data_IF_411316262551
#
_entry.id   IF_411316262551
#
_cell.length_a   1.000
_cell.length_b   1.000
_cell.length_c   1.000
_cell.angle_alpha   90.00
_cell.angle_beta   90.00
_cell.angle_gamma   90.00
#
_symmetry.space_group_name_H-M   'P 1'
#
loop_
_entity.id
_entity.type
_entity.pdbx_description
1 polymer ?
#
# COMPACT_ATOMS: atom_id res chain seq x y z
N UNK A 1 39.70 0.36 29.03
CA UNK A 1 38.97 -1.49 29.12
C UNK A 1 37.57 -1.74 29.79
N UNK A 2 37.16 -0.68 30.55
CA UNK A 2 35.68 -0.68 31.10
C UNK A 2 34.66 -0.67 30.51
N UNK A 3 35.16 0.56 29.81
CA UNK A 3 33.97 1.11 28.94
C UNK A 3 33.83 0.85 27.16
N UNK A 4 34.53 -0.22 27.32
CA UNK A 4 34.61 -1.01 25.50
C UNK A 4 33.83 -1.60 25.44
N UNK A 5 33.84 -2.92 27.07
CA UNK A 5 32.98 -3.91 27.41
C UNK A 5 31.53 -3.34 27.76
N UNK A 6 30.97 -1.80 27.89
CA UNK A 6 29.55 -1.14 27.73
C UNK A 6 29.37 -0.74 26.08
N UNK A 7 29.94 -1.14 24.89
CA UNK A 7 28.81 -1.40 24.28
C UNK A 7 27.85 -2.13 23.98
N UNK A 8 27.17 -1.78 23.25
CA UNK A 8 26.10 -2.57 22.95
C UNK A 8 26.37 -2.63 20.79
N UNK A 9 24.90 -3.32 20.68
CA UNK A 9 24.98 -3.87 18.79
C UNK A 9 24.02 -2.55 18.68
N UNK A 10 24.40 -2.45 17.48
CA UNK A 10 23.82 -1.40 16.63
C UNK A 10 21.77 -1.80 16.59
N UNK A 11 21.84 -2.87 16.86
CA UNK A 11 20.25 -3.41 16.91
C UNK A 11 19.25 -2.80 18.06
N UNK A 12 20.26 -3.23 18.94
CA UNK A 12 19.98 -3.36 20.94
C UNK A 12 19.61 -1.57 20.79
N UNK A 13 20.84 -0.68 19.87
CA UNK A 13 20.68 0.52 20.38
C UNK A 13 19.56 1.77 19.73
N UNK A 14 19.37 0.90 18.45
CA UNK A 14 18.36 1.60 17.54
C UNK A 14 16.69 1.15 18.47
N UNK A 15 16.27 -0.48 18.64
CA UNK A 15 15.34 -0.91 19.34
C UNK A 15 14.63 0.00 20.39
N UNK A 16 15.97 0.68 21.06
CA UNK A 16 15.78 1.66 22.68
C UNK A 16 15.84 2.77 22.32
N UNK A 17 16.10 3.34 20.84
CA UNK A 17 16.14 4.36 20.18
C UNK A 17 14.84 4.72 19.17
N UNK A 18 14.07 4.14 18.99
CA UNK A 18 12.65 3.75 17.92
C UNK A 18 11.58 3.88 19.32
N UNK A 19 11.54 2.76 20.13
CA UNK A 19 10.67 2.25 21.05
C UNK A 19 9.52 2.17 20.43
N UNK A 20 9.29 1.21 19.47
CA UNK A 20 8.39 0.75 18.86
C UNK A 20 7.22 -0.25 19.47
N UNK A 21 7.91 -0.81 20.69
CA UNK A 21 6.81 -2.03 21.31
C UNK A 21 6.67 -1.65 22.50
N UNK A 22 6.67 -0.04 22.79
CA UNK A 22 6.08 0.59 24.23
C UNK A 22 4.50 0.15 24.54
N UNK A 23 4.48 0.71 25.72
CA UNK A 23 2.98 0.83 26.03
C UNK A 23 1.80 1.71 25.32
N UNK A 24 2.91 3.14 24.87
CA UNK A 24 2.09 4.37 24.08
C UNK A 24 1.72 3.98 22.66
N UNK A 25 2.88 3.01 22.06
CA UNK A 25 2.39 2.43 20.74
C UNK A 25 1.08 1.67 20.55
N UNK A 26 0.81 0.89 21.16
CA UNK A 26 -0.55 0.60 21.73
C UNK A 26 -2.01 0.68 21.57
N UNK A 27 -1.83 2.08 22.49
CA UNK A 27 -3.10 2.37 22.39
C UNK A 27 -3.16 3.91 21.69
N UNK A 28 -2.21 3.85 21.12
CA UNK A 28 -2.03 5.63 19.84
C UNK A 28 -2.09 6.65 20.97
N UNK A 29 -1.49 6.44 21.57
CA UNK A 29 -0.91 7.76 22.97
C UNK A 29 0.13 8.74 22.16
N UNK A 30 1.29 7.84 21.33
CA UNK A 30 1.96 9.16 20.41
C UNK A 30 1.85 9.33 19.22
N UNK A 31 2.08 10.80 19.14
CA UNK A 31 1.74 11.17 17.79
C UNK A 31 2.95 11.47 17.07
N UNK A 32 2.36 11.23 16.01
CA UNK A 32 3.22 10.57 14.82
C UNK A 32 3.85 11.96 14.03
N UNK A 33 3.48 12.82 14.16
CA UNK A 33 4.35 14.45 13.57
C UNK A 33 5.76 14.09 13.40
N UNK A 34 6.58 13.55 14.30
CA UNK A 34 8.20 14.15 14.28
C UNK A 34 8.41 12.48 15.03
N UNK A 35 8.29 11.59 14.12
CA UNK A 35 8.84 9.70 14.75
C UNK A 35 9.82 9.61 13.80
N UNK A 36 10.76 9.27 14.74
CA UNK A 36 12.33 8.78 14.57
C UNK A 36 12.23 7.56 13.41
N UNK A 37 13.14 7.62 12.82
CA UNK A 37 13.47 6.71 11.68
C UNK A 37 14.63 5.82 12.20
N UNK A 38 14.70 4.73 11.91
CA UNK A 38 15.96 4.04 12.00
C UNK A 38 17.08 4.41 10.15
N UNK A 39 18.17 4.68 10.55
CA UNK A 39 19.32 4.77 9.51
C UNK A 39 20.24 3.65 9.84
N UNK A 40 20.13 2.84 8.87
CA UNK A 40 21.49 2.21 8.84
C UNK A 40 22.99 2.33 8.31
N UNK A 41 23.90 2.52 9.33
CA UNK A 41 25.01 3.47 9.43
C UNK A 41 26.27 2.19 9.17
N UNK A 42 26.56 0.93 8.75
CA UNK A 42 26.93 0.20 7.83
C UNK A 42 26.95 0.48 6.59
N UNK A 43 25.82 1.00 6.16
CA UNK A 43 25.66 1.18 4.40
C UNK A 43 26.64 2.29 3.86
N UNK A 44 27.39 1.91 3.10
CA UNK A 44 28.68 3.12 2.32
C UNK A 44 29.44 2.86 3.01
N UNK A 45 29.90 2.15 4.19
CA UNK A 45 31.10 2.04 4.88
C UNK A 45 32.14 0.77 3.59
N UNK A 46 33.46 1.04 3.49
CA UNK A 46 34.33 0.06 3.40
C UNK A 46 35.19 -0.68 3.78
N UNK A 47 35.17 -1.96 4.08
CA UNK A 47 35.52 -3.07 5.12
C UNK A 47 37.79 -2.55 4.78
N UNK A 48 38.43 -1.77 5.74
CA UNK A 48 39.71 -1.38 5.84
C UNK A 48 39.38 0.04 5.88
N UNK A 49 39.35 0.78 5.65
CA UNK A 49 38.76 2.14 5.12
C UNK A 49 38.57 2.88 6.60
N UNK A 50 39.19 3.33 6.63
CA UNK A 50 39.34 4.45 8.51
C UNK A 50 40.08 5.83 7.90
N UNK A 51 39.39 6.65 9.01
CA UNK A 51 40.28 7.87 9.37
C UNK A 51 41.71 8.15 9.25
N UNK A 52 42.48 7.31 9.70
CA UNK A 52 44.04 6.94 9.45
C UNK A 52 44.24 6.90 7.79
N UNK A 53 43.57 6.51 6.87
CA UNK A 53 43.77 6.63 5.74
C UNK A 53 44.94 5.35 5.32
N UNK A 54 44.87 4.26 6.00
CA UNK A 54 45.84 3.30 5.47
C UNK A 54 45.47 2.56 4.44
N UNK A 55 46.58 2.10 3.93
CA UNK A 55 46.07 1.05 2.34
C UNK A 55 46.64 -0.19 2.75
N UNK A 56 45.52 -0.82 2.62
CA UNK A 56 45.73 -2.43 3.17
C UNK A 56 46.08 -2.94 1.94
N UNK A 57 46.62 -4.08 1.57
CA UNK A 57 46.75 -5.32 0.85
C UNK A 57 45.98 -6.45 1.19
N UNK A 58 45.12 -6.90 -0.20
CA UNK A 58 44.38 -7.71 0.10
C UNK A 58 42.63 -7.09 0.48
N UNK A 59 42.46 -6.03 1.45
CA UNK A 59 41.36 -5.26 2.02
C UNK A 59 40.67 -4.25 1.13
N UNK A 60 41.84 -2.97 1.52
CA UNK A 60 41.04 -1.58 0.59
C UNK A 60 41.81 -1.87 -1.01
N UNK A 61 43.23 -2.37 -1.23
CA UNK A 61 43.68 -2.34 -2.48
C UNK A 61 44.17 -3.74 -3.10
N UNK A 62 44.46 -3.96 -4.17
CA UNK A 62 45.00 -5.39 -4.75
C UNK A 62 46.05 -5.47 -4.39
N UNK A 63 46.33 -6.94 -3.95
CA UNK A 63 47.43 -7.45 -3.44
C UNK A 63 49.07 -7.21 -4.02
N UNK A 64 48.42 -7.34 -5.53
CA UNK A 64 49.76 -7.16 -7.19
C UNK A 64 48.81 -6.07 -7.38
N UNK A 65 50.48 -5.17 -7.83
CA UNK A 65 49.93 -4.04 -8.68
C UNK A 65 51.51 -3.74 -9.88
N UNK A 66 51.44 -4.17 -11.03
CA UNK A 66 51.99 -3.83 -12.30
C UNK A 66 52.88 -5.10 -11.69
N UNK A 67 52.35 -6.45 -11.15
CA UNK A 67 53.65 -6.93 -10.66
C UNK A 67 54.74 -7.19 -9.85
N UNK A 68 54.27 -6.37 -9.11
CA UNK A 68 54.84 -6.10 -7.36
C UNK A 68 53.94 -6.46 -6.46
N UNK A 69 54.03 -7.19 -5.67
CA UNK A 69 53.58 -7.10 -4.08
C UNK A 69 53.25 -5.91 -3.75
N UNK A 70 52.01 -5.38 -3.36
CA UNK A 70 52.15 -4.00 -2.36
C UNK A 70 52.57 -3.82 -1.28
N UNK A 71 53.12 -3.24 -0.47
CA UNK A 71 53.53 -3.21 0.74
C UNK A 71 51.94 -2.41 1.57
N UNK A 72 51.98 -2.25 2.96
CA UNK A 72 51.24 -1.51 3.73
C UNK A 72 51.62 -0.10 3.77
N UNK A 73 50.26 1.12 3.11
CA UNK A 73 51.18 2.82 2.92
C UNK A 73 49.98 3.47 3.02
N UNK A 74 50.47 4.57 3.63
CA UNK A 74 49.74 5.65 3.97
C UNK A 74 48.68 6.30 2.69
N UNK A 75 47.39 6.70 2.61
CA UNK A 75 47.45 8.04 1.78
C UNK A 75 47.79 9.54 2.24
N UNK A 76 48.13 10.03 0.98
CA UNK A 76 48.41 11.51 1.74
C UNK A 76 46.93 12.24 2.03
N UNK A 77 47.23 13.17 3.00
CA UNK A 77 45.83 14.06 3.82
C UNK A 77 45.06 14.69 3.11
N UNK A 78 45.62 15.08 1.83
CA UNK A 78 44.77 15.89 0.42
C UNK A 78 43.98 14.77 0.21
N UNK A 79 44.09 13.85 -0.46
CA UNK A 79 43.71 12.47 -0.65
C UNK A 79 42.51 11.81 0.35
N UNK A 80 43.01 11.69 1.47
CA UNK A 80 42.10 11.76 2.72
C UNK A 80 40.77 12.51 2.94
N UNK A 81 41.22 13.56 2.60
CA UNK A 81 40.07 14.26 2.83
C UNK A 81 39.28 14.51 1.72
N UNK A 82 40.03 14.45 0.47
CA UNK A 82 38.43 14.55 -0.89
C UNK A 82 37.93 13.31 -0.59
N UNK A 83 38.30 12.00 -0.08
CA UNK A 83 37.29 10.69 0.15
C UNK A 83 36.77 11.07 1.06
N UNK A 84 37.12 11.52 1.95
CA UNK A 84 35.87 11.76 3.18
C UNK A 84 34.78 12.51 2.95
N UNK A 85 35.34 13.50 2.17
CA UNK A 85 34.33 14.64 1.13
C UNK A 85 33.28 14.08 0.29
N UNK A 86 33.75 12.99 -0.30
CA UNK A 86 33.02 12.37 -1.30
C UNK A 86 31.82 11.46 -0.38
N UNK A 87 32.51 10.83 0.04
CA UNK A 87 31.60 9.98 1.40
C UNK A 87 30.45 10.55 2.19
N UNK A 88 31.08 11.77 2.18
CA UNK A 88 30.23 13.24 2.81
C UNK A 88 28.85 12.96 1.80
N UNK A 89 29.30 13.78 0.96
CA UNK A 89 28.60 13.91 -0.93
C UNK A 89 27.25 12.23 -1.38
N UNK A 90 28.05 11.68 -1.27
CA UNK A 90 27.34 10.38 -1.44
C UNK A 90 26.33 9.85 -0.48
N UNK A 91 26.32 10.53 0.90
CA UNK A 91 25.68 10.05 2.04
C UNK A 91 24.52 11.73 1.79
N UNK A 92 24.60 12.43 1.65
CA UNK A 92 23.99 13.78 1.82
C UNK A 92 23.00 13.66 -0.03
N UNK A 93 23.67 12.63 -0.69
CA UNK A 93 22.33 12.77 -1.91
C UNK A 93 21.23 11.38 -1.78
N UNK A 94 22.01 10.29 -0.92
CA UNK A 94 21.19 9.61 -0.36
C UNK A 94 20.11 9.67 0.32
N UNK A 95 20.47 10.51 1.31
CA UNK A 95 19.78 11.20 2.65
C UNK A 95 18.67 12.11 1.61
N UNK A 96 18.79 12.69 0.15
CA UNK A 96 18.06 13.74 -0.56
C UNK A 96 16.89 13.06 -1.39
N UNK A 97 18.05 11.61 -2.02
CA UNK A 97 16.77 10.78 -2.42
C UNK A 97 15.83 9.98 -2.13
N UNK A 98 15.95 9.65 -0.26
CA UNK A 98 15.12 9.48 0.31
C UNK A 98 13.95 10.00 0.96
N UNK A 99 14.23 11.40 0.89
CA UNK A 99 13.72 12.35 1.21
C UNK A 99 12.60 12.86 0.45
N UNK A 100 12.84 12.66 -1.17
CA UNK A 100 12.06 12.52 -2.12
C UNK A 100 10.74 12.04 -1.89
N UNK A 101 9.93 13.14 -1.94
CA UNK A 101 8.54 12.26 -2.25
C UNK A 101 7.91 11.86 -3.63
N UNK A 102 7.75 10.79 -4.06
CA UNK A 102 7.27 10.49 -5.34
C UNK A 102 5.59 11.15 -5.83
N UNK A 103 5.29 11.52 -6.50
CA UNK A 103 4.14 12.15 -6.68
C UNK A 103 3.16 10.88 -7.09
N UNK A 104 1.84 10.81 -6.71
CA UNK A 104 0.85 9.70 -6.56
C UNK A 104 0.05 10.40 -6.93
N UNK A 105 -0.87 9.64 -8.73
CA UNK A 105 -1.82 9.82 -8.58
C UNK A 105 -2.83 10.10 -7.43
N UNK A 106 -3.79 11.09 -7.60
CA UNK A 106 -4.82 10.92 -6.68
C UNK A 106 -6.46 10.58 -6.90
N UNK A 107 -7.25 10.00 -5.88
CA UNK A 107 -8.68 9.84 -6.32
C UNK A 107 -9.39 11.43 -6.28
N UNK A 108 -10.27 11.20 -5.62
CA UNK A 108 -11.32 11.83 -5.65
C UNK A 108 -10.98 13.22 -4.64
N UNK A 109 -10.23 13.14 -4.14
CA UNK A 109 -9.58 14.18 -3.31
C UNK A 109 -8.06 13.75 -2.73
N UNK A 110 -7.41 15.13 -2.31
CA UNK A 110 -5.56 14.37 -1.80
C UNK A 110 -5.18 13.73 -0.83
N UNK A 111 -6.21 13.63 0.17
CA UNK A 111 -6.42 12.87 1.64
C UNK A 111 -6.90 11.43 1.38
N UNK A 112 -7.92 11.56 0.68
CA UNK A 112 -9.35 10.01 0.76
C UNK A 112 -8.85 9.15 -0.41
N UNK A 113 -8.77 8.08 -0.29
CA UNK A 113 -8.34 6.54 -0.74
C UNK A 113 -9.58 6.48 -1.80
N UNK A 114 -10.43 6.93 -1.88
CA UNK A 114 -11.12 6.75 -2.77
C UNK A 114 -11.38 7.08 -3.77
N UNK A 115 -11.19 6.42 -4.71
CA UNK A 115 -10.93 6.26 -6.44
C UNK A 115 -9.43 5.94 -6.75
N UNK A 116 -8.53 5.67 -5.81
CA UNK A 116 -7.07 5.63 -5.95
C UNK A 116 -7.46 4.09 -6.67
N UNK A 117 -6.40 3.86 -8.08
CA UNK A 117 -6.29 2.45 -8.71
C UNK A 117 -5.30 1.91 -7.30
N UNK A 118 -5.73 0.27 -7.19
CA UNK A 118 -4.61 -0.54 -6.89
C UNK A 118 -3.78 -1.41 -7.53
N UNK A 119 -3.98 -1.38 -8.88
CA UNK A 119 -3.44 -2.39 -9.54
C UNK A 119 -4.09 -3.29 -9.87
N UNK A 120 -3.98 -4.33 -10.49
CA UNK A 120 -4.28 -5.73 -10.51
C UNK A 120 -4.58 -6.49 -9.70
N UNK A 121 -5.45 -6.95 -9.24
CA UNK A 121 -5.84 -8.00 -8.21
C UNK A 121 -4.42 -9.19 -8.58
N UNK A 122 -3.75 -9.77 -7.40
CA UNK A 122 -2.55 -10.91 -7.00
C UNK A 122 -3.47 -11.87 -7.96
N UNK A 123 -2.64 -12.71 -8.07
CA UNK A 123 -2.61 -13.63 -9.31
C UNK A 123 -2.90 -14.86 -8.52
N UNK A 124 -4.47 -15.87 -8.67
CA UNK A 124 -4.53 -16.96 -8.20
C UNK A 124 -3.29 -18.08 -7.78
N UNK A 125 -3.79 -18.92 -6.95
CA UNK A 125 -2.66 -19.84 -6.44
C UNK A 125 -2.54 -20.91 -7.99
N UNK A 126 -3.71 -20.76 -8.87
CA UNK A 126 -4.16 -21.57 -9.90
C UNK A 126 -3.35 -21.08 -11.15
N UNK A 127 -2.17 -20.07 -11.22
CA UNK A 127 -1.79 -19.46 -12.33
C UNK A 127 -2.83 -18.69 -12.58
N UNK A 128 -4.06 -18.10 -12.21
CA UNK A 128 -4.93 -17.30 -13.01
C UNK A 128 -4.05 -15.99 -12.88
N UNK A 129 -4.27 -15.00 -13.87
CA UNK A 129 -3.95 -13.50 -13.82
C UNK A 129 -5.19 -12.99 -14.53
N UNK A 130 -4.93 -11.98 -13.74
CA UNK A 130 -5.67 -11.25 -13.59
C UNK A 130 -5.80 -9.84 -14.05
N UNK A 131 -4.40 -9.75 -15.18
CA UNK A 131 -4.02 -8.15 -15.83
C UNK A 131 -4.97 -7.06 -16.15
N UNK A 132 -6.22 -7.74 -16.95
CA UNK A 132 -6.89 -6.79 -17.43
C UNK A 132 -8.02 -6.59 -16.55
N UNK A 133 -7.87 -6.30 -15.32
CA UNK A 133 -8.38 -5.68 -14.43
C UNK A 133 -8.11 -4.86 -13.50
N UNK A 134 -9.07 -3.56 -13.31
CA UNK A 134 -8.34 -2.73 -12.45
C UNK A 134 -9.22 -2.47 -11.45
N UNK A 135 -8.64 -2.31 -9.85
CA UNK A 135 -9.36 -2.12 -8.85
C UNK A 135 -9.13 -0.81 -8.28
N UNK A 136 -10.00 -0.23 -7.73
CA UNK A 136 -10.21 0.93 -7.70
C UNK A 136 -11.22 1.24 -6.21
N UNK A 137 -10.57 1.94 -5.26
CA UNK A 137 -10.98 1.62 -3.75
C UNK A 137 -12.59 2.74 -4.03
N UNK A 138 -13.28 2.68 -3.34
CA UNK A 138 -14.40 3.04 -3.14
C UNK A 138 -14.82 3.50 -2.09
N UNK A 139 -14.27 2.79 -0.57
CA UNK A 139 -14.55 3.29 0.39
C UNK A 139 -13.13 2.95 1.73
N UNK A 140 -12.55 3.97 2.31
CA UNK A 140 -12.05 2.81 3.69
C UNK A 140 -12.25 3.57 5.16
N UNK A 141 -12.71 2.54 5.94
CA UNK A 141 -13.33 3.58 7.18
C UNK A 141 -12.40 2.55 8.25
N UNK A 142 -12.02 3.26 9.02
CA UNK A 142 -11.47 2.71 10.36
C UNK A 142 -12.48 2.30 11.66
N UNK A 143 -12.92 0.76 11.91
CA UNK A 143 -13.65 0.68 12.58
C UNK A 143 -13.30 -0.05 14.21
N UNK A 144 -13.87 -0.09 15.25
CA UNK A 144 -13.52 -0.20 16.23
C UNK A 144 -14.48 -1.03 17.00
N UNK A 145 -13.87 -2.23 17.40
CA UNK A 145 -14.45 -3.68 18.19
C UNK A 145 -14.08 -3.00 19.71
N UNK A 146 -15.02 -3.53 20.94
CA UNK A 146 -14.23 -3.59 22.46
C UNK A 146 -14.04 -4.64 22.93
N UNK A 147 -13.10 -5.05 22.69
CA UNK A 147 -12.32 -6.31 23.96
C UNK A 147 -12.47 -5.94 25.25
N UNK A 148 -12.32 -7.47 25.88
CA UNK A 148 -12.06 -7.41 27.47
C UNK A 148 -10.84 -7.15 27.85
N UNK A 149 -9.48 -7.94 27.05
CA UNK A 149 -8.19 -7.58 27.46
C UNK A 149 -7.46 -5.87 26.82
N UNK A 150 -7.83 -5.95 25.50
CA UNK A 150 -6.76 -4.76 24.94
C UNK A 150 -8.28 -3.29 24.77
N UNK A 151 -9.21 -3.56 24.98
CA UNK A 151 -10.66 -2.50 25.04
C UNK A 151 -10.58 -2.49 23.98
N UNK A 152 -10.54 -0.89 23.17
CA UNK A 152 -10.89 -0.26 21.87
C UNK A 152 -10.03 -1.24 20.98
N UNK A 153 -9.98 -2.31 19.88
CA UNK A 153 -9.25 -2.56 19.33
C UNK A 153 -9.72 -2.11 17.65
N UNK A 154 -9.00 -1.50 17.11
CA UNK A 154 -8.92 -1.14 15.57
C UNK A 154 -8.94 -2.22 14.38
N UNK A 155 -9.53 -2.09 13.57
CA UNK A 155 -9.80 -2.58 12.37
C UNK A 155 -9.84 -1.66 11.24
N UNK A 156 -9.92 -2.30 9.87
CA UNK A 156 -10.02 -1.10 9.03
C UNK A 156 -10.85 -2.12 8.15
N UNK A 157 -11.54 -1.22 7.60
CA UNK A 157 -12.97 -1.80 6.99
C UNK A 157 -12.75 -1.26 5.33
N UNK A 158 -12.15 -2.12 4.55
CA UNK A 158 -12.17 -1.41 2.82
C UNK A 158 -13.21 -2.25 1.63
N UNK A 159 -13.55 -0.96 0.84
CA UNK A 159 -14.77 -1.60 -0.24
C UNK A 159 -14.16 -1.19 -1.33
N UNK A 160 -13.47 -1.91 -2.48
CA UNK A 160 -12.95 -1.92 -3.67
C UNK A 160 -13.63 -2.41 -4.45
N UNK A 161 -13.77 -1.99 -5.85
CA UNK A 161 -14.73 -2.51 -7.12
C UNK A 161 -13.44 -2.88 -8.20
N UNK A 162 -13.16 -4.10 -8.48
CA UNK A 162 -12.65 -4.49 -9.59
C UNK A 162 -13.54 -4.43 -11.02
N UNK A 163 -12.38 -4.25 -11.87
CA UNK A 163 -13.68 -4.61 -13.11
C UNK A 163 -12.35 -4.52 -14.44
N UNK A 164 -12.89 -5.40 -15.44
CA UNK A 164 -11.68 -5.40 -16.89
C UNK A 164 -12.48 -4.23 -17.72
N UNK A 165 -13.28 -3.19 -18.12
CA UNK A 165 -13.95 -2.35 -18.65
C UNK A 165 -14.57 -3.08 -19.74
N UNK A 166 -14.78 -4.34 -19.93
CA UNK A 166 -15.63 -5.53 -20.56
C UNK A 166 -17.25 -5.78 -20.14
N UNK A 167 -17.49 -5.05 -19.48
CA UNK A 167 -18.59 -5.42 -18.73
C UNK A 167 -18.55 -6.52 -17.88
N UNK A 168 -17.69 -7.09 -17.04
CA UNK A 168 -17.41 -7.45 -16.12
C UNK A 168 -16.67 -6.75 -14.88
N UNK A 169 -18.08 -6.98 -13.69
CA UNK A 169 -17.25 -6.13 -12.19
C UNK A 169 -17.86 -6.16 -11.23
N UNK A 170 -17.00 -6.50 -10.19
CA UNK A 170 -17.36 -7.13 -9.10
C UNK A 170 -16.94 -6.08 -7.86
N UNK A 171 -17.15 -5.55 -6.81
CA UNK A 171 -16.86 -5.25 -5.59
C UNK A 171 -16.61 -6.23 -4.36
N UNK A 172 -15.89 -6.12 -3.63
CA UNK A 172 -15.37 -6.87 -2.48
C UNK A 172 -15.56 -6.13 -0.94
N UNK A 173 -16.00 -6.45 0.24
CA UNK A 173 -15.42 -5.62 1.42
C UNK A 173 -14.31 -6.40 2.04
N UNK A 174 -13.27 -5.94 2.25
CA UNK A 174 -12.26 -6.60 3.08
C UNK A 174 -11.92 -5.90 4.41
N UNK A 175 -11.64 -6.74 5.28
CA UNK A 175 -11.59 -6.75 6.44
C UNK A 175 -10.16 -6.77 7.23
N UNK A 176 -9.11 -6.12 7.82
CA UNK A 176 -8.22 -6.31 8.47
C UNK A 176 -7.64 -5.22 9.72
N UNK A 177 -6.56 -5.43 10.54
CA UNK A 177 -6.04 -4.63 11.48
C UNK A 177 -4.99 -3.52 10.12
N UNK A 178 -4.55 -4.09 9.48
CA UNK A 178 -3.79 -3.25 8.32
C UNK A 178 -4.45 -3.03 7.58
N UNK A 179 -3.87 -1.45 7.04
CA UNK A 179 -4.73 -1.31 5.45
C UNK A 179 -4.67 -2.02 4.26
N UNK A 180 -3.42 -1.92 3.76
CA UNK A 180 -2.78 -2.76 2.93
C UNK A 180 -3.36 -3.64 2.78
N UNK A 181 -3.70 -5.05 3.74
CA UNK A 181 -4.22 -6.46 4.15
C UNK A 181 -5.48 -5.58 3.79
N UNK A 182 -6.57 -5.16 4.08
CA UNK A 182 -7.74 -4.93 4.21
C UNK A 182 -8.44 -4.40 2.73
N UNK A 183 -7.59 -4.08 2.01
CA UNK A 183 -7.22 -3.46 0.39
C UNK A 183 -7.03 -4.52 -0.35
N UNK A 184 -6.58 -5.39 -0.11
CA UNK A 184 -6.02 -6.56 -1.14
C UNK A 184 -6.52 -8.20 -0.50
N UNK A 185 -7.50 -7.85 0.57
CA UNK A 185 -8.35 -9.24 1.36
C UNK A 185 -9.77 -9.20 0.77
N UNK A 186 -9.38 -9.52 -0.50
CA UNK A 186 -10.70 -10.17 -1.14
C UNK A 186 -11.45 -11.65 -0.96
N UNK A 187 -12.44 -11.60 -0.66
CA UNK A 187 -12.64 -13.05 -0.41
C UNK A 187 -14.03 -13.87 -1.27
N UNK A 188 -13.85 -14.39 -2.60
CA UNK A 188 -15.46 -14.45 -3.26
C UNK A 188 -16.58 -14.92 -2.62
N UNK A 189 -15.98 -15.81 -1.09
CA UNK A 189 -16.96 -15.86 -0.43
C UNK A 189 -17.82 -15.02 0.65
N UNK A 190 -16.82 -13.95 1.13
CA UNK A 190 -17.42 -12.58 1.47
C UNK A 190 -18.03 -11.83 0.56
N UNK A 191 -18.05 -12.14 -0.93
CA UNK A 191 -18.35 -11.33 -1.82
C UNK A 191 -20.39 -11.85 -2.11
N UNK A 192 -20.23 -13.32 -1.95
CA UNK A 192 -21.51 -14.27 -2.10
C UNK A 192 -22.48 -13.54 -0.92
N UNK A 193 -21.79 -14.22 0.32
CA UNK A 193 -22.16 -13.36 1.35
C UNK A 193 -23.42 -12.35 1.58
N UNK A 194 -22.45 -11.29 1.81
CA UNK A 194 -23.01 -10.06 1.70
C UNK A 194 -24.45 -9.52 0.80
N UNK A 195 -24.15 -10.14 -0.46
CA UNK A 195 -25.29 -10.20 -1.59
C UNK A 195 -26.48 -11.03 -1.77
N UNK A 196 -25.86 -12.13 -0.91
CA UNK A 196 -27.09 -13.46 -0.99
C UNK A 196 -27.24 -13.73 -2.81
N UNK A 197 -26.16 -13.66 -3.75
CA UNK A 197 -26.01 -14.05 -4.79
C UNK A 197 -24.93 -14.81 -5.20
N UNK A 198 -25.05 -15.96 -6.12
CA UNK A 198 -23.25 -16.57 -6.45
C UNK A 198 -22.46 -15.79 -6.93
N UNK A 199 -21.61 -15.85 -7.14
CA UNK A 199 -20.41 -15.21 -7.92
C UNK A 199 -20.14 -16.26 -8.52
N UNK A 200 -20.54 -15.88 -10.39
CA UNK A 200 -20.46 -16.69 -11.37
C UNK A 200 -18.81 -15.95 -12.17
N UNK A 201 -18.29 -17.18 -12.60
CA UNK A 201 -17.26 -16.96 -13.11
C UNK A 201 -17.37 -17.58 -14.88
N UNK A 202 -17.04 -16.48 -15.64
CA UNK A 202 -17.10 -16.73 -17.32
C UNK A 202 -15.67 -16.71 -17.70
N UNK A 203 -15.30 -18.27 -18.25
CA UNK A 203 -14.33 -18.39 -19.03
C UNK A 203 -13.92 -18.41 -20.14
N UNK A 204 -13.18 -17.23 -20.90
CA UNK A 204 -13.30 -17.50 -22.37
C UNK A 204 -12.91 -19.14 -23.20
N UNK A 205 -12.44 -19.65 -22.47
CA UNK A 205 -11.59 -20.87 -22.86
C UNK A 205 -13.20 -21.94 -22.98
N UNK A 206 -14.04 -21.82 -21.52
CA UNK A 206 -15.29 -22.88 -21.22
C UNK A 206 -16.69 -22.22 -22.26
N UNK A 207 -16.58 -21.15 -22.79
CA UNK A 207 -17.82 -20.72 -23.73
C UNK A 207 -18.73 -19.77 -22.69
N UNK A 208 -20.14 -19.88 -22.89
CA UNK A 208 -21.07 -19.50 -22.13
C UNK A 208 -21.19 -20.30 -21.08
N UNK A 209 -20.58 -21.48 -20.53
CA UNK A 209 -20.99 -22.33 -19.56
C UNK A 209 -20.44 -21.36 -18.16
N UNK A 210 -21.77 -20.73 -17.32
CA UNK A 210 -21.58 -19.94 -15.80
C UNK A 210 -20.68 -21.08 -14.73
N UNK A 211 -19.18 -20.50 -14.07
CA UNK A 211 -18.58 -21.65 -13.38
C UNK A 211 -18.66 -20.62 -12.04
N UNK A 212 -19.49 -21.47 -10.88
CA UNK A 212 -19.82 -20.91 -9.79
C UNK A 212 -18.30 -21.23 -8.93
N UNK A 213 -17.90 -19.58 -8.43
CA UNK A 213 -16.58 -19.43 -7.74
C UNK A 213 -17.07 -19.31 -6.22
N UNK A 214 -18.42 -19.31 -5.95
CA UNK A 214 -18.59 -18.98 -4.34
C UNK A 214 -20.56 -18.96 -4.51
N UNK A 215 -20.85 -19.63 -3.53
CA UNK A 215 -21.94 -19.34 -3.53
C UNK A 215 -22.63 -19.17 -1.81
N UNK A 216 -23.61 -18.34 -1.33
CA UNK A 216 -24.13 -17.41 -0.45
C UNK A 216 -24.87 -18.87 0.26
N UNK A 217 -24.47 -19.06 1.71
CA UNK A 217 -24.86 -20.15 2.63
C UNK A 217 -26.23 -20.16 2.80
N UNK A 218 -26.95 -19.00 2.59
CA UNK A 218 -28.43 -19.11 3.06
C UNK A 218 -29.39 -18.96 1.44
N UNK A 219 -28.91 -19.21 0.48
CA UNK A 219 -29.48 -19.07 -0.95
C UNK A 219 -29.73 -18.19 -1.58
N UNK A 220 -29.87 -18.27 -3.42
CA UNK A 220 -30.49 -17.20 -3.91
C UNK A 220 -32.04 -17.26 -4.29
N UNK A 221 -32.19 -15.86 -4.82
CA UNK A 221 -34.13 -15.33 -4.86
C UNK A 221 -34.09 -15.97 -5.85
N UNK A 222 -35.65 -16.86 -6.20
CA UNK A 222 -36.15 -17.88 -7.17
C UNK A 222 -36.81 -16.95 -8.51
N UNK A 223 -37.42 -15.61 -8.12
CA UNK A 223 -38.82 -15.57 -8.88
C UNK A 223 -38.52 -14.39 -10.29
N UNK A 224 -38.75 -14.83 -11.69
CA UNK A 224 -38.72 -13.50 -12.26
C UNK A 224 -39.98 -12.53 -12.49
N UNK A 225 -40.11 -11.36 -12.58
CA UNK A 225 -41.10 -10.41 -13.08
C UNK A 225 -41.86 -10.28 -14.21
N UNK A 226 -43.29 -9.95 -13.92
CA UNK A 226 -43.72 -10.01 -15.32
C UNK A 226 -44.05 -8.76 -15.64
N UNK A 227 -44.35 -8.61 -17.11
CA UNK A 227 -44.16 -7.51 -17.86
C UNK A 227 -45.98 -6.75 -18.20
N UNK A 228 -45.95 -5.84 -18.10
CA UNK A 228 -47.54 -5.07 -17.94
C UNK A 228 -47.53 -4.12 -18.81
N UNK A 229 -48.30 -4.15 -19.91
CA UNK A 229 -48.94 -3.28 -21.15
C UNK A 229 -48.71 -1.72 -20.70
N UNK A 230 -49.01 -1.37 -19.53
CA UNK A 230 -48.98 0.02 -18.94
C UNK A 230 -48.46 0.04 -17.53
N UNK A 231 -47.57 0.52 -17.27
CA UNK A 231 -46.55 0.31 -15.92
C UNK A 231 -47.36 1.13 -14.65
N UNK A 232 -48.09 0.92 -13.84
CA UNK A 232 -48.48 1.56 -12.72
C UNK A 232 -47.35 1.56 -12.08
N UNK A 233 -46.06 2.72 -12.57
CA UNK A 233 -44.71 2.42 -12.15
C UNK A 233 -44.84 3.99 -11.57
N UNK A 234 -44.84 3.95 -10.10
CA UNK A 234 -44.48 4.93 -9.18
C UNK A 234 -43.52 6.13 -10.08
N UNK A 235 -43.98 7.01 -10.63
CA UNK A 235 -43.32 8.50 -10.79
C UNK A 235 -42.66 9.10 -9.67
N UNK A 236 -41.24 8.98 -9.72
CA UNK A 236 -40.23 10.22 -9.02
C UNK A 236 -40.59 11.34 -9.29
N UNK A 237 -41.64 12.09 -8.65
CA UNK A 237 -41.82 13.90 -8.50
C UNK A 237 -40.56 14.53 -8.95
N UNK A 238 -39.57 14.10 -8.89
CA UNK A 238 -38.47 15.04 -8.81
C UNK A 238 -37.67 14.86 -10.73
N UNK A 239 -38.13 13.89 -11.39
CA UNK A 239 -38.00 13.66 -12.52
C UNK A 239 -39.15 14.13 -13.91
N UNK A 240 -40.18 14.24 -12.95
CA UNK A 240 -41.65 14.95 -13.59
C UNK A 240 -41.24 16.14 -13.34
N UNK A 241 -40.81 16.90 -12.40
CA UNK A 241 -40.66 18.60 -12.21
C UNK A 241 -39.39 18.53 -13.40
N UNK A 242 -38.43 18.04 -13.76
CA UNK A 242 -37.43 18.06 -14.08
C UNK A 242 -37.80 18.45 -15.61
N UNK A 243 -38.54 17.54 -16.34
CA UNK A 243 -39.20 17.14 -17.52
C UNK A 243 -40.02 18.24 -17.84
N UNK A 244 -40.80 18.78 -16.65
CA UNK A 244 -41.53 20.06 -16.64
C UNK A 244 -41.02 21.78 -16.91
N UNK A 245 -40.24 21.61 -16.71
CA UNK A 245 -38.74 22.53 -16.18
C UNK A 245 -38.88 23.17 -14.92
N UNK A 246 -40.02 22.70 -13.79
CA UNK A 246 -40.17 22.99 -12.92
C UNK A 246 -38.88 23.05 -11.81
N UNK A 247 -38.53 22.11 -11.98
CA UNK A 247 -36.85 21.75 -10.91
C UNK A 247 -36.32 23.10 -11.52
N UNK A 248 -35.96 23.96 -10.59
CA UNK A 248 -35.32 25.49 -10.05
C UNK A 248 -34.08 24.90 -9.06
N UNK A 249 -33.03 24.08 -9.60
CA UNK A 249 -31.85 24.07 -8.82
C UNK A 249 -30.49 24.49 -9.29
N UNK A 250 -29.46 25.89 -8.52
CA UNK A 250 -28.56 26.24 -8.91
C UNK A 250 -27.06 25.07 -9.35
N UNK A 251 -27.54 24.14 -8.60
CA UNK A 251 -26.64 23.72 -8.71
C UNK A 251 -26.47 22.05 -10.07
N UNK A 252 -27.84 22.03 -10.58
CA UNK A 252 -27.86 21.52 -11.59
C UNK A 252 -27.12 21.31 -12.97
N UNK A 253 -26.97 22.99 -12.99
CA UNK A 253 -26.11 22.83 -14.91
C UNK A 253 -25.10 23.23 -14.39
N UNK A 254 -24.08 23.01 -13.29
CA UNK A 254 -22.83 23.39 -13.28
C UNK A 254 -22.12 23.06 -14.26
N UNK A 255 -21.53 23.62 -14.46
CA UNK A 255 -19.99 22.80 -15.58
C UNK A 255 -18.90 22.15 -14.94
N UNK A 256 -18.61 20.87 -14.94
CA UNK A 256 -17.86 20.13 -14.45
C UNK A 256 -16.62 19.50 -15.67
N UNK A 257 -15.85 18.93 -15.07
CA UNK A 257 -14.59 18.68 -15.73
C UNK A 257 -15.27 17.26 -16.15
N UNK A 258 -14.38 16.99 -17.44
CA UNK A 258 -14.56 15.44 -18.31
C UNK A 258 -14.34 14.65 -17.48
N UNK A 259 -15.33 13.55 -17.27
CA UNK A 259 -15.27 12.04 -16.49
C UNK A 259 -14.60 10.97 -17.13
#
# INVERSE_FOLDING_TARGET
>A
FIYFLKTVTAEELWRGVMAETGAGARKGRGKRTKRKMKKDLNRGQTVGEGRGGFLWPGLNIPIVKSGTIQAISKRDQAQQEDLQAEIIRQRDEWDRRRRMKVKRERGWTGNSWGGISLGPPDSGPNGETYEDFDSRVIEVKSVFNMTAKEGRKRSISALVAVGNGNGAAGFALGKAADRTTALRKETHQNLAENKQLHVVEFQNVCGPLPIIVASPRRGAREDPEPEDEIPDTKLDWDDVKAAQGMKRSVWADVKRTIW
#
